data_IF_823867058102
#
_entry.id   IF_823867058102
#
_cell.length_a   1.000
_cell.length_b   1.000
_cell.length_c   1.000
_cell.angle_alpha   90.00
_cell.angle_beta   90.00
_cell.angle_gamma   90.00
#
_symmetry.space_group_name_H-M   'P 1'
#
loop_
_entity.id
_entity.type
_entity.pdbx_description
1 polymer ?
#
# COMPACT_ATOMS: atom_id res chain seq x y z
N UNK A 1 30.43 -17.29 -51.31
CA UNK A 1 29.87 -16.30 -52.53
C UNK A 1 28.62 -16.21 -51.43
N UNK A 2 28.16 -14.68 -51.29
CA UNK A 2 26.94 -14.03 -51.02
C UNK A 2 25.74 -13.86 -52.07
N UNK A 3 25.06 -14.41 -51.56
CA UNK A 3 23.52 -14.25 -51.95
C UNK A 3 22.45 -13.23 -51.51
N UNK A 4 22.09 -12.24 -52.67
CA UNK A 4 21.21 -11.19 -52.48
C UNK A 4 19.52 -11.39 -53.20
N UNK A 5 19.15 -11.06 -52.39
CA UNK A 5 17.49 -11.33 -52.70
C UNK A 5 16.78 -9.71 -51.86
N UNK A 6 16.05 -9.55 -52.45
CA UNK A 6 14.83 -8.48 -52.23
C UNK A 6 13.92 -8.80 -51.16
N UNK A 7 13.36 -7.86 -50.06
CA UNK A 7 12.71 -7.97 -49.06
C UNK A 7 11.14 -7.17 -49.13
N UNK A 8 10.12 -7.22 -48.98
CA UNK A 8 8.71 -6.28 -48.61
C UNK A 8 8.44 -5.97 -47.70
N UNK A 9 9.08 -6.71 -46.57
CA UNK A 9 9.20 -6.05 -45.06
C UNK A 9 10.24 -5.33 -44.85
N UNK A 10 10.74 -4.44 -44.16
CA UNK A 10 11.31 -3.35 -43.71
C UNK A 10 12.52 -4.57 -42.84
N UNK A 11 13.38 -4.73 -42.75
CA UNK A 11 14.82 -4.95 -41.97
C UNK A 11 14.13 -4.40 -40.26
N UNK A 12 13.95 -3.02 -39.95
CA UNK A 12 13.67 -2.52 -38.60
C UNK A 12 12.29 -2.05 -38.62
N UNK A 13 11.52 -2.53 -37.44
CA UNK A 13 10.59 -1.51 -37.40
C UNK A 13 10.38 -0.85 -36.43
N UNK A 14 9.72 0.59 -36.71
CA UNK A 14 9.77 2.05 -35.76
C UNK A 14 8.14 2.20 -35.94
N UNK A 15 8.25 2.83 -34.14
CA UNK A 15 6.91 3.53 -34.54
C UNK A 15 7.16 4.65 -33.59
N UNK A 16 6.39 5.93 -33.67
CA UNK A 16 6.51 6.74 -32.84
C UNK A 16 5.23 6.89 -31.50
N UNK A 17 5.47 6.84 -30.52
CA UNK A 17 4.83 6.87 -29.30
C UNK A 17 4.64 8.41 -28.74
N UNK A 18 3.66 8.71 -28.90
CA UNK A 18 3.09 10.68 -28.23
C UNK A 18 2.89 10.30 -26.57
N UNK A 19 3.20 11.33 -25.86
CA UNK A 19 3.24 11.25 -24.32
C UNK A 19 1.90 10.66 -24.05
N UNK A 20 2.00 10.10 -22.78
CA UNK A 20 0.95 9.08 -22.67
C UNK A 20 0.44 7.47 -22.87
N UNK A 21 0.82 7.75 -24.76
CA UNK A 21 0.42 6.64 -25.53
C UNK A 21 1.24 5.22 -25.32
N UNK A 22 0.96 4.29 -24.98
CA UNK A 22 1.55 2.94 -25.26
C UNK A 22 1.81 1.32 -26.30
N UNK A 23 2.39 1.21 -25.75
CA UNK A 23 2.90 0.02 -27.13
C UNK A 23 3.40 -1.27 -26.68
N UNK A 24 2.60 -2.58 -27.17
CA UNK A 24 3.10 -3.44 -26.53
C UNK A 24 4.19 -4.39 -27.94
N UNK A 25 5.51 -4.48 -27.37
CA UNK A 25 6.19 -5.64 -28.36
C UNK A 25 6.28 -7.05 -27.76
N UNK A 26 6.24 -7.89 -28.45
CA UNK A 26 6.57 -9.14 -27.91
C UNK A 26 7.61 -10.13 -28.92
N UNK A 27 8.11 -10.37 -28.27
CA UNK A 27 9.75 -11.46 -29.38
C UNK A 27 9.42 -12.66 -29.45
N UNK A 28 8.80 -13.17 -30.75
CA UNK A 28 8.18 -13.99 -31.49
C UNK A 28 9.45 -15.20 -31.89
N UNK A 29 10.62 -14.92 -31.47
CA UNK A 29 11.50 -15.45 -31.91
C UNK A 29 12.32 -16.83 -30.75
N UNK A 30 13.06 -17.56 -30.58
CA UNK A 30 13.80 -18.30 -30.12
C UNK A 30 15.11 -17.88 -29.51
N UNK A 31 15.32 -16.52 -29.93
CA UNK A 31 16.29 -15.86 -29.72
C UNK A 31 16.18 -14.45 -28.83
N UNK A 32 17.27 -13.97 -27.60
CA UNK A 32 16.66 -12.72 -27.33
C UNK A 32 17.57 -11.54 -28.46
N UNK A 33 16.41 -10.74 -28.36
CA UNK A 33 16.40 -9.42 -29.21
C UNK A 33 16.71 -8.11 -28.17
N UNK A 34 16.73 -6.83 -28.91
CA UNK A 34 16.97 -6.00 -27.45
C UNK A 34 15.80 -4.78 -28.91
N UNK A 35 15.18 -4.20 -27.79
CA UNK A 35 14.40 -3.40 -27.82
C UNK A 35 14.78 -1.63 -28.18
N UNK A 36 15.20 -0.77 -28.90
CA UNK A 36 15.27 0.73 -28.51
C UNK A 36 14.23 1.46 -28.27
N UNK A 37 14.37 1.89 -27.10
CA UNK A 37 12.95 3.27 -26.61
C UNK A 37 14.16 4.53 -26.67
N UNK A 38 13.33 5.66 -27.14
CA UNK A 38 13.66 6.77 -27.61
C UNK A 38 14.18 8.05 -25.85
N UNK A 39 13.11 7.76 -25.34
CA UNK A 39 12.34 8.81 -24.80
C UNK A 39 12.73 8.15 -23.10
N UNK A 40 11.68 8.97 -22.12
CA UNK A 40 11.65 8.48 -20.55
C UNK A 40 10.19 7.45 -20.53
N UNK A 41 10.20 6.43 -20.31
CA UNK A 41 9.44 5.40 -20.24
C UNK A 41 8.97 4.81 -18.97
N UNK A 42 7.93 4.76 -18.90
CA UNK A 42 7.56 3.57 -17.83
C UNK A 42 7.47 2.07 -18.47
N UNK A 43 7.74 1.08 -17.77
CA UNK A 43 8.13 -0.22 -18.41
C UNK A 43 7.85 -1.26 -18.11
N UNK A 44 6.72 -2.40 -18.43
CA UNK A 44 6.34 -3.77 -17.76
C UNK A 44 7.10 -4.63 -18.92
N UNK A 45 7.61 -5.62 -17.68
CA UNK A 45 7.88 -7.00 -18.85
C UNK A 45 6.82 -8.17 -18.50
N UNK A 46 6.70 -9.31 -19.20
CA UNK A 46 5.91 -10.10 -19.00
C UNK A 46 6.59 -11.27 -19.35
N UNK A 47 6.53 -12.76 -19.19
CA UNK A 47 7.06 -13.88 -18.94
C UNK A 47 5.65 -14.58 -19.87
N UNK A 48 5.99 -15.40 -20.67
CA UNK A 48 5.16 -16.59 -21.34
C UNK A 48 4.61 -16.46 -20.93
N UNK A 49 3.76 -16.94 -20.23
CA UNK A 49 2.54 -16.94 -19.29
C UNK A 49 1.71 -16.01 -19.08
N UNK A 50 1.60 -14.58 -19.29
CA UNK A 50 1.55 -13.42 -18.94
C UNK A 50 1.85 -12.91 -18.25
N UNK A 51 2.07 -13.50 -17.14
CA UNK A 51 2.89 -12.73 -15.65
C UNK A 51 3.39 -11.40 -15.88
N UNK A 52 3.32 -10.80 -15.18
CA UNK A 52 4.10 -9.50 -14.88
C UNK A 52 5.53 -9.60 -14.78
N UNK A 53 6.75 -9.92 -15.23
CA UNK A 53 7.88 -10.35 -14.59
C UNK A 53 8.55 -9.20 -14.25
N UNK A 54 8.53 -8.28 -14.63
CA UNK A 54 9.56 -6.92 -14.06
C UNK A 54 8.95 -6.05 -14.61
N UNK A 55 9.01 -4.74 -13.67
CA UNK A 55 8.34 -3.14 -13.49
C UNK A 55 9.73 -2.34 -13.71
N UNK A 56 9.58 -0.95 -14.25
CA UNK A 56 10.51 -0.19 -14.05
C UNK A 56 9.74 1.19 -14.76
N UNK A 57 10.35 2.15 -13.45
CA UNK A 57 9.63 3.52 -13.72
C UNK A 57 10.23 5.11 -14.15
N UNK A 58 9.68 5.51 -14.80
CA UNK A 58 10.76 6.90 -15.78
C UNK A 58 12.07 6.15 -15.85
N UNK A 59 11.95 5.14 -16.94
CA UNK A 59 13.07 4.22 -17.51
C UNK A 59 13.37 5.37 -18.14
N UNK A 60 15.15 5.62 -18.31
CA UNK A 60 15.84 6.32 -19.22
C UNK A 60 15.86 5.84 -20.70
N UNK A 61 16.02 6.89 -21.93
CA UNK A 61 16.19 5.91 -23.10
C UNK A 61 17.27 4.60 -22.96
N UNK A 62 16.80 3.76 -23.72
CA UNK A 62 18.04 2.85 -24.45
C UNK A 62 17.79 1.32 -24.99
N UNK A 63 18.43 0.81 -25.24
CA UNK A 63 18.31 -0.79 -25.39
C UNK A 63 17.47 -2.01 -24.44
N UNK A 64 16.49 -2.33 -24.59
CA UNK A 64 16.32 -3.38 -23.41
C UNK A 64 15.83 -4.56 -23.95
N UNK A 65 16.90 -5.91 -23.56
CA UNK A 65 16.55 -6.95 -24.27
C UNK A 65 15.47 -7.87 -23.53
N UNK A 66 14.52 -8.64 -24.55
CA UNK A 66 13.73 -9.45 -24.37
C UNK A 66 14.03 -10.70 -25.03
N UNK A 67 13.89 -11.82 -23.72
CA UNK A 67 14.26 -12.99 -24.24
C UNK A 67 12.72 -14.08 -24.96
N UNK A 68 13.51 -14.86 -25.23
CA UNK A 68 12.34 -15.70 -26.25
C UNK A 68 11.02 -16.07 -25.63
N UNK A 69 9.94 -15.63 -26.48
CA UNK A 69 8.32 -15.31 -25.56
C UNK A 69 7.95 -14.37 -24.78
N UNK A 70 8.49 -13.60 -24.41
CA UNK A 70 8.65 -12.57 -23.78
C UNK A 70 7.92 -10.96 -24.13
N UNK A 71 6.94 -10.28 -23.84
CA UNK A 71 6.56 -9.25 -24.04
C UNK A 71 7.18 -8.28 -23.00
N UNK A 72 6.73 -7.13 -23.92
CA UNK A 72 7.15 -5.72 -22.91
C UNK A 72 5.58 -4.84 -23.36
N UNK A 73 5.26 -4.04 -22.16
CA UNK A 73 4.70 -2.71 -22.70
C UNK A 73 5.59 -1.73 -22.04
N UNK A 74 5.71 -0.70 -23.21
CA UNK A 74 6.41 0.38 -22.91
C UNK A 74 5.09 1.81 -23.02
N UNK A 75 5.10 2.98 -22.06
CA UNK A 75 4.67 3.73 -22.24
C UNK A 75 5.01 4.84 -22.01
N UNK A 76 4.90 5.86 -23.01
CA UNK A 76 5.56 7.32 -22.80
C UNK A 76 4.50 8.18 -21.99
N UNK A 77 6.45 8.76 -20.69
CA UNK A 77 5.93 9.12 -19.92
C UNK A 77 6.96 10.93 -20.20
N UNK A 78 7.62 10.89 -20.97
CA UNK A 78 8.57 12.42 -21.25
C UNK A 78 7.08 13.29 -21.91
N UNK A 79 7.50 14.33 -22.26
CA UNK A 79 6.80 15.44 -22.84
C UNK A 79 6.75 15.56 -24.19
N UNK A 80 7.76 14.84 -24.86
CA UNK A 80 7.96 14.98 -25.82
C UNK A 80 7.69 13.15 -26.84
N UNK A 81 7.47 13.24 -28.21
CA UNK A 81 7.11 12.07 -28.69
C UNK A 81 8.49 11.40 -29.13
N UNK A 82 8.50 10.39 -28.90
CA UNK A 82 9.66 9.43 -29.35
C UNK A 82 9.31 8.54 -30.20
N UNK A 83 10.99 7.71 -30.78
CA UNK A 83 10.47 6.04 -31.36
C UNK A 83 10.61 4.84 -30.52
N UNK A 84 10.42 3.80 -30.84
CA UNK A 84 10.20 2.77 -30.15
C UNK A 84 10.62 1.67 -31.36
N UNK A 85 11.88 1.04 -31.31
CA UNK A 85 12.31 0.23 -32.76
C UNK A 85 12.73 -0.88 -32.19
N UNK A 86 12.89 -1.86 -32.81
CA UNK A 86 13.01 -3.39 -32.98
C UNK A 86 13.69 -4.17 -34.27
N UNK A 87 14.43 -5.36 -34.58
CA UNK A 87 14.09 -6.15 -35.33
C UNK A 87 12.82 -6.67 -35.93
N UNK A 88 12.44 -5.96 -37.40
CA UNK A 88 10.99 -6.58 -37.88
C UNK A 88 10.40 -7.60 -37.82
N UNK A 89 11.09 -8.52 -38.01
CA UNK A 89 11.24 -10.40 -37.82
C UNK A 89 11.13 -10.65 -36.44
N UNK A 90 12.19 -9.91 -35.86
CA UNK A 90 12.13 -10.22 -34.10
C UNK A 90 10.54 -10.33 -33.23
N UNK A 91 9.98 -9.43 -33.48
CA UNK A 91 9.25 -8.43 -32.81
C UNK A 91 7.71 -8.53 -33.66
N UNK A 92 6.54 -8.81 -32.69
CA UNK A 92 5.28 -8.31 -33.35
C UNK A 92 4.92 -7.18 -32.27
N UNK A 93 4.42 -6.17 -32.92
CA UNK A 93 4.17 -4.85 -32.39
C UNK A 93 2.45 -4.52 -32.48
N UNK A 94 1.76 -3.82 -31.17
CA UNK A 94 0.48 -3.45 -30.89
C UNK A 94 0.00 -2.42 -30.40
N UNK A 95 -0.53 -1.30 -30.54
CA UNK A 95 -1.28 -0.41 -29.67
C UNK A 95 -1.75 -1.27 -28.59
N UNK A 96 -1.73 -0.29 -27.58
CA UNK A 96 -2.10 -0.72 -26.19
C UNK A 96 -3.26 0.62 -25.24
N UNK A 97 -4.06 -0.05 -25.30
CA UNK A 97 -4.94 0.92 -24.39
C UNK A 97 -4.79 1.67 -23.10
N UNK A 98 -4.35 0.03 -22.57
CA UNK A 98 -3.97 0.35 -20.76
C UNK A 98 -2.66 0.32 -20.92
N UNK A 99 -2.19 1.43 -19.81
CA UNK A 99 -0.67 1.72 -19.71
C UNK A 99 0.56 0.54 -19.03
N UNK A 100 1.33 0.70 -19.24
CA UNK A 100 2.65 -0.10 -18.37
C UNK A 100 2.48 0.09 -16.27
N UNK A 101 1.96 1.09 -16.83
CA UNK A 101 1.83 1.77 -14.89
C UNK A 101 0.57 2.40 -14.53
N UNK A 102 -0.26 1.99 -13.66
CA UNK A 102 -1.15 2.64 -13.31
C UNK A 102 -0.76 3.88 -12.30
N UNK A 103 -1.71 4.80 -12.10
CA UNK A 103 -1.39 6.23 -11.79
C UNK A 103 -3.01 6.68 -10.53
N UNK A 104 -2.21 6.63 -9.62
CA UNK A 104 -3.80 6.95 -8.72
C UNK A 104 -3.31 8.36 -7.46
N UNK A 105 -4.48 9.48 -7.64
CA UNK A 105 -4.00 10.49 -7.12
C UNK A 105 -4.87 10.67 -5.68
N UNK A 106 -5.02 10.90 -4.58
CA UNK A 106 -5.66 10.95 -3.45
C UNK A 106 -5.36 12.22 -2.91
N UNK A 107 -6.97 12.78 -2.97
CA UNK A 107 -6.73 14.05 -1.85
C UNK A 107 -6.48 14.22 -0.65
N UNK A 108 -6.62 15.21 0.06
CA UNK A 108 -6.45 15.02 1.64
C UNK A 108 -7.75 14.22 2.26
N UNK A 109 -7.47 13.17 2.99
CA UNK A 109 -8.64 12.85 3.31
C UNK A 109 -8.93 11.25 2.75
N UNK A 110 -8.72 11.33 1.51
CA UNK A 110 -9.06 10.53 0.63
C UNK A 110 -8.47 9.06 0.71
N UNK A 111 -8.79 7.73 0.85
CA UNK A 111 -8.23 6.57 1.17
C UNK A 111 -8.27 5.31 -0.08
N UNK A 112 -7.31 4.68 -0.13
CA UNK A 112 -7.51 3.33 -1.58
C UNK A 112 -6.89 2.30 -0.99
N UNK A 113 -7.59 1.36 -1.70
CA UNK A 113 -7.09 -0.42 -1.51
C UNK A 113 -5.78 -0.30 -2.88
N UNK A 114 -4.66 -0.81 -2.46
CA UNK A 114 -3.88 -1.80 -4.39
C UNK A 114 -3.51 -3.01 -3.62
N UNK A 115 -4.45 -4.24 -4.15
CA UNK A 115 -4.11 -5.60 -3.90
C UNK A 115 -3.18 -5.82 -5.40
N UNK A 116 -2.37 -6.49 -5.16
CA UNK A 116 -1.34 -7.23 -5.73
C UNK A 116 -1.90 -8.51 -5.94
N UNK A 117 -2.14 -8.35 -7.33
CA UNK A 117 -2.69 -9.86 -8.18
C UNK A 117 -1.93 -10.81 -8.94
N UNK A 118 -0.69 -9.73 -8.92
CA UNK A 118 0.16 -10.71 -9.71
C UNK A 118 1.00 -12.11 -8.40
N UNK A 119 1.84 -12.85 -9.66
CA UNK A 119 2.31 -14.32 -8.23
C UNK A 119 3.92 -13.55 -8.10
N UNK A 120 3.79 -12.39 -8.44
CA UNK A 120 5.41 -12.07 -7.71
C UNK A 120 5.21 -10.44 -6.80
N UNK A 121 6.14 -10.43 -6.13
CA UNK A 121 6.02 -8.91 -5.81
C UNK A 121 6.43 -7.48 -6.28
N UNK A 122 6.09 -6.66 -6.06
CA UNK A 122 5.97 -5.47 -6.76
C UNK A 122 6.02 -4.29 -5.96
N UNK A 123 6.85 -3.09 -5.84
CA UNK A 123 7.01 -2.23 -5.41
C UNK A 123 5.92 -0.97 -5.95
N UNK A 124 4.98 -0.76 -5.07
CA UNK A 124 3.69 0.90 -5.54
C UNK A 124 5.09 2.11 -4.83
N UNK A 125 5.20 3.03 -5.65
CA UNK A 125 6.01 4.34 -5.89
C UNK A 125 4.73 5.03 -5.12
N UNK A 126 5.60 5.63 -3.73
CA UNK A 126 4.20 6.73 -3.13
C UNK A 126 4.78 8.22 -2.82
N UNK A 127 4.12 9.27 -3.62
CA UNK A 127 4.26 10.62 -2.78
C UNK A 127 3.94 11.06 -1.42
N UNK A 128 4.14 12.56 -1.16
CA UNK A 128 3.43 13.18 -0.16
C UNK A 128 3.36 12.42 1.21
N UNK A 129 2.34 12.56 2.61
CA UNK A 129 2.34 12.05 3.75
C UNK A 129 1.19 11.48 3.75
N UNK A 130 1.32 10.05 4.03
CA UNK A 130 0.42 9.18 4.00
C UNK A 130 0.29 8.32 5.36
N UNK A 131 -0.99 7.77 5.58
CA UNK A 131 -0.94 6.94 6.46
C UNK A 131 -0.96 5.17 5.59
N UNK A 132 -0.32 4.10 6.08
CA UNK A 132 -0.35 3.10 5.17
C UNK A 132 -0.93 2.07 6.21
N UNK A 133 -1.61 0.68 5.65
CA UNK A 133 -1.68 -0.44 6.48
C UNK A 133 -1.42 -1.61 5.37
N UNK A 134 -0.31 -2.33 5.18
CA UNK A 134 -0.02 -3.61 4.40
C UNK A 134 -1.14 -4.70 5.16
N UNK A 135 -1.39 -5.41 4.14
CA UNK A 135 -2.21 -7.20 4.53
C UNK A 135 -1.69 -8.26 3.90
N UNK A 136 -1.37 -9.31 4.65
CA UNK A 136 -1.60 -10.47 3.41
C UNK A 136 -2.55 -10.68 2.83
N UNK A 137 -2.67 -11.39 1.62
CA UNK A 137 -3.82 -11.70 1.25
C UNK A 137 -5.30 -12.36 1.97
N UNK A 138 -4.99 -13.09 3.42
CA UNK A 138 -5.45 -13.49 4.38
C UNK A 138 -6.17 -12.17 4.91
N UNK A 139 -5.22 -10.99 5.11
CA UNK A 139 -6.30 -10.19 5.78
C UNK A 139 -5.05 -9.62 7.45
N UNK A 140 -4.52 -10.98 7.57
CA UNK A 140 -3.41 -10.42 8.37
C UNK A 140 -2.88 -8.94 7.97
N UNK A 141 -2.45 -8.13 9.31
CA UNK A 141 -1.19 -6.88 9.04
C UNK A 141 -0.09 -7.40 9.62
N UNK A 142 0.80 -6.93 8.19
CA UNK A 142 1.94 -7.37 8.22
C UNK A 142 2.60 -6.21 8.48
N UNK A 143 2.25 -4.51 8.31
CA UNK A 143 3.19 -3.41 8.58
C UNK A 143 2.20 -2.16 8.45
N UNK A 144 1.94 -1.83 9.35
CA UNK A 144 1.61 0.05 9.39
C UNK A 144 2.14 1.41 9.61
N UNK A 145 2.00 2.00 9.37
CA UNK A 145 2.64 3.56 9.40
C UNK A 145 2.05 4.95 9.63
N UNK A 146 2.12 5.75 10.32
CA UNK A 146 1.62 6.88 10.92
C UNK A 146 2.24 7.66 9.45
N UNK A 147 1.57 9.01 9.13
CA UNK A 147 2.03 10.15 8.42
C UNK A 147 3.13 10.02 7.58
N UNK A 148 3.89 8.94 7.43
CA UNK A 148 4.66 8.56 6.62
C UNK A 148 4.99 8.87 4.90
N UNK A 149 6.26 9.44 4.59
CA UNK A 149 6.89 9.95 3.58
C UNK A 149 7.49 8.79 2.58
N UNK A 150 7.73 7.70 2.93
CA UNK A 150 8.04 6.62 2.03
C UNK A 150 7.97 6.62 0.85
N UNK A 151 8.98 6.52 0.21
CA UNK A 151 8.89 6.55 -1.53
C UNK A 151 8.23 5.57 -2.47
N UNK A 152 8.35 4.31 -1.60
CA UNK A 152 7.82 3.29 -2.52
C UNK A 152 7.74 1.86 -0.79
N UNK A 153 6.38 1.19 -1.09
CA UNK A 153 6.23 0.28 -0.47
C UNK A 153 6.58 -1.23 -1.36
N UNK A 154 7.12 -2.48 -0.99
CA UNK A 154 7.05 -4.00 -1.46
C UNK A 154 5.78 -4.27 -0.96
N UNK A 155 5.37 -4.30 -2.05
CA UNK A 155 3.94 -5.61 -1.88
C UNK A 155 3.85 -7.13 -2.33
N UNK A 156 3.94 -7.57 -1.22
CA UNK A 156 3.73 -9.14 -1.76
C UNK A 156 3.06 -9.71 -2.69
N UNK A 157 3.28 -10.99 -3.27
CA UNK A 157 1.64 -11.49 -3.91
C UNK A 157 1.20 -11.68 -3.31
N UNK A 158 -0.33 -11.60 -3.92
CA UNK A 158 -1.72 -11.78 -3.31
C UNK A 158 -1.75 -10.61 -2.00
N UNK A 159 -0.74 -10.00 -1.32
CA UNK A 159 -1.04 -8.76 -0.60
C UNK A 159 -1.51 -7.60 -1.10
N UNK A 160 -1.93 -6.79 0.10
CA UNK A 160 -2.53 -5.75 -0.39
C UNK A 160 -2.31 -4.61 0.29
N UNK A 161 -1.85 -3.42 0.00
CA UNK A 161 -1.95 -1.95 0.74
C UNK A 161 -2.63 -1.18 0.71
N UNK A 162 -3.00 -0.74 2.02
CA UNK A 162 -4.48 0.11 2.27
C UNK A 162 -3.46 1.77 2.19
N UNK A 163 -4.12 2.82 1.84
CA UNK A 163 -3.28 4.35 2.10
C UNK A 163 -4.16 5.10 2.06
N UNK A 164 -4.29 5.90 3.07
CA UNK A 164 -4.49 7.31 2.88
C UNK A 164 -3.82 8.65 3.50
N UNK A 165 -4.33 9.41 2.55
CA UNK A 165 -3.70 10.79 2.32
C UNK A 165 -3.45 11.60 3.66
N UNK A 166 -2.76 11.85 4.12
CA UNK A 166 -3.25 12.83 5.65
C UNK A 166 -2.50 13.83 6.03
N UNK A 167 -1.54 14.34 4.23
CA UNK A 167 -1.15 15.63 4.31
C UNK A 167 -2.50 16.79 3.15
N UNK A 168 -1.89 17.73 3.33
CA UNK A 168 -2.64 18.89 2.43
C UNK A 168 -2.45 18.80 1.40
N UNK A 169 -0.79 18.07 0.91
CA UNK A 169 -0.68 17.94 -0.53
C UNK A 169 -1.09 16.49 -1.13
N UNK A 170 -1.32 16.68 -2.19
CA UNK A 170 -1.73 15.09 -3.17
C UNK A 170 -1.12 14.35 -2.88
N UNK A 171 -1.24 12.97 -2.67
CA UNK A 171 -0.45 11.88 -2.80
C UNK A 171 -0.82 10.79 -3.94
N UNK A 172 0.28 10.80 -4.95
CA UNK A 172 0.68 10.21 -5.99
C UNK A 172 0.95 8.62 -5.88
N UNK A 173 0.45 7.66 -6.22
CA UNK A 173 0.77 5.92 -5.91
C UNK A 173 0.39 5.37 -7.40
N UNK A 174 1.48 4.88 -7.35
CA UNK A 174 2.09 4.43 -9.20
C UNK A 174 2.91 2.84 -9.06
N UNK A 175 2.21 1.81 -9.48
CA UNK A 175 2.58 0.51 -9.55
C UNK A 175 2.23 -0.13 -11.17
N UNK A 176 3.00 -1.28 -11.52
CA UNK A 176 3.07 -1.94 -12.34
C UNK A 176 1.03 -2.07 -12.59
N UNK A 177 0.58 -1.58 -14.20
CA UNK A 177 -0.79 -1.51 -14.24
C UNK A 177 -2.01 -2.86 -14.05
N UNK A 178 -0.86 -3.93 -14.47
CA UNK A 178 -1.31 -5.76 -14.78
C UNK A 178 -1.23 -6.25 -13.69
N UNK A 179 -0.32 -5.74 -12.83
CA UNK A 179 -0.38 -6.38 -11.37
C UNK A 179 -1.33 -5.94 -10.16
N UNK A 180 -1.57 -5.35 -10.30
CA UNK A 180 -2.29 -4.43 -9.28
C UNK A 180 -3.89 -4.01 -9.70
N UNK A 181 -5.19 -4.25 -8.58
CA UNK A 181 -6.13 -4.43 -8.90
C UNK A 181 -6.12 -3.02 -7.63
N UNK A 182 -6.81 -1.96 -8.38
CA UNK A 182 -7.33 -0.46 -7.16
C UNK A 182 -8.26 -0.36 -7.21
N UNK A 183 -8.53 -0.39 -6.07
CA UNK A 183 -10.35 0.65 -5.58
C UNK A 183 -10.18 1.39 -4.05
N UNK A 184 -11.12 2.15 -4.45
CA UNK A 184 -11.23 3.52 -3.65
C UNK A 184 -11.63 2.65 -2.28
N UNK A 185 -11.35 3.76 -1.08
CA UNK A 185 -11.77 2.93 0.07
C UNK A 185 -12.28 4.13 0.67
N UNK A 186 -13.81 4.09 1.23
CA UNK A 186 -14.48 4.83 1.94
C UNK A 186 -14.53 4.84 3.49
N UNK A 187 -13.34 4.57 4.03
CA UNK A 187 -12.72 4.74 5.26
C UNK A 187 -11.43 4.33 5.14
N UNK A 188 -10.64 5.16 6.29
CA UNK A 188 -9.02 5.16 6.19
C UNK A 188 -8.17 4.20 6.59
N UNK A 189 -7.21 4.03 5.64
CA UNK A 189 -6.34 2.77 5.96
C UNK A 189 -6.25 2.69 7.63
N UNK A 190 -5.51 3.58 8.67
CA UNK A 190 -5.83 3.37 10.09
C UNK A 190 -6.83 3.91 10.69
N UNK A 191 -7.40 3.65 11.67
CA UNK A 191 -8.03 4.27 12.89
C UNK A 191 -6.76 5.13 14.00
N UNK A 192 -7.47 6.37 13.97
CA UNK A 192 -6.84 7.46 15.23
C UNK A 192 -7.87 7.64 15.82
N UNK A 193 -7.30 7.80 17.68
CA UNK A 193 -8.27 8.08 18.80
C UNK A 193 -7.29 9.16 19.69
N UNK A 194 -7.97 10.03 19.71
CA UNK A 194 -7.42 11.09 21.08
C UNK A 194 -7.69 10.89 21.82
N UNK A 195 -7.03 10.55 23.12
CA UNK A 195 -7.34 10.70 24.79
C UNK A 195 -6.81 12.05 25.56
N UNK A 196 -7.47 12.66 25.87
CA UNK A 196 -7.08 13.69 26.51
C UNK A 196 -6.67 13.31 27.94
N UNK A 197 -5.92 14.10 28.97
CA UNK A 197 -5.95 13.59 30.42
C UNK A 197 -7.00 12.81 30.86
N UNK A 198 -6.58 11.49 31.91
CA UNK A 198 -7.89 10.89 32.19
C UNK A 198 -8.96 10.03 31.59
N UNK A 199 -8.84 10.34 30.19
CA UNK A 199 -9.68 9.71 29.43
C UNK A 199 -9.08 8.38 28.80
N UNK A 200 -10.18 7.52 28.97
CA UNK A 200 -10.17 6.11 28.63
C UNK A 200 -10.78 5.31 27.49
N UNK A 201 -10.15 4.27 26.62
CA UNK A 201 -10.37 3.38 25.47
C UNK A 201 -10.61 2.13 25.52
N UNK A 202 -11.55 1.33 25.15
CA UNK A 202 -11.39 0.13 24.75
C UNK A 202 -11.26 -0.12 23.55
N UNK A 203 -10.36 -1.23 23.09
CA UNK A 203 -9.99 -1.54 21.78
C UNK A 203 -10.27 -3.28 22.03
N UNK A 204 -11.29 -3.57 20.94
CA UNK A 204 -11.34 -5.03 20.81
C UNK A 204 -10.68 -5.73 19.52
N UNK A 205 -9.66 -6.96 19.47
CA UNK A 205 -9.44 -7.38 18.04
C UNK A 205 -10.36 -8.50 17.64
N UNK A 206 -11.19 -8.03 16.89
CA UNK A 206 -12.10 -8.95 16.17
C UNK A 206 -11.85 -9.61 14.74
N UNK A 207 -10.38 -9.36 14.57
CA UNK A 207 -9.96 -10.03 13.75
C UNK A 207 -9.24 -11.55 14.02
N UNK A 208 -9.34 -12.09 12.94
CA UNK A 208 -8.62 -13.74 13.36
C UNK A 208 -6.88 -13.54 14.07
N UNK A 209 -6.47 -12.54 13.75
CA UNK A 209 -4.93 -12.94 13.81
C UNK A 209 -4.62 -11.57 14.87
N UNK A 210 -3.51 -11.65 15.47
CA UNK A 210 -3.17 -10.69 16.46
C UNK A 210 -2.65 -9.33 15.79
N UNK A 211 -3.22 -8.36 16.46
CA UNK A 211 -3.42 -7.00 15.46
C UNK A 211 -2.22 -6.44 16.53
N UNK A 212 -1.39 -5.19 16.38
CA UNK A 212 -0.09 -4.33 16.59
C UNK A 212 -1.50 -3.48 16.79
N UNK A 213 -1.24 -2.86 18.13
CA UNK A 213 -2.09 -1.28 18.55
C UNK A 213 -0.72 -0.56 19.15
N UNK A 214 -0.64 0.78 18.23
CA UNK A 214 0.38 1.66 18.83
C UNK A 214 -0.58 2.85 20.17
N UNK A 215 0.36 2.79 21.38
CA UNK A 215 0.25 3.73 22.07
C UNK A 215 1.06 5.04 22.49
N UNK A 216 0.97 6.10 22.29
CA UNK A 216 1.56 7.33 22.44
C UNK A 216 1.59 7.90 23.49
N UNK A 217 2.20 8.60 24.15
CA UNK A 217 2.04 9.47 25.54
C UNK A 217 2.00 8.49 26.84
N UNK A 218 2.03 8.59 27.65
CA UNK A 218 1.69 8.09 29.49
C UNK A 218 0.81 7.46 29.76
N UNK A 219 0.37 6.35 29.67
CA UNK A 219 -0.64 5.28 29.74
C UNK A 219 -0.66 4.39 30.60
N UNK A 220 -2.15 4.21 31.56
CA UNK A 220 -2.13 2.80 31.99
C UNK A 220 -3.21 1.73 31.30
N UNK A 221 -2.78 0.48 31.11
CA UNK A 221 -2.98 -0.57 30.05
C UNK A 221 -3.49 -1.25 30.87
N UNK A 222 -4.95 -2.04 30.65
CA UNK A 222 -4.97 -3.78 30.61
C UNK A 222 -5.57 -4.72 29.48
N UNK A 223 -5.22 -5.94 29.04
CA UNK A 223 -5.58 -6.27 28.44
C UNK A 223 -6.59 -7.36 28.71
N UNK A 224 -7.40 -7.88 28.30
CA UNK A 224 -8.43 -8.82 28.36
C UNK A 224 -8.24 -10.04 27.47
N UNK A 225 -8.37 -11.37 27.87
CA UNK A 225 -9.02 -12.35 27.00
C UNK A 225 -10.42 -13.15 27.57
N UNK A 226 -10.92 -14.38 27.04
CA UNK A 226 -11.79 -15.31 27.60
C UNK A 226 -11.60 -15.36 28.75
N UNK A 227 -10.82 -15.20 29.83
CA UNK A 227 -10.57 -15.85 31.47
C UNK A 227 -10.66 -14.37 32.25
N UNK A 228 -11.00 -13.00 31.31
CA UNK A 228 -10.73 -12.09 32.19
C UNK A 228 -9.11 -11.17 31.77
N UNK A 229 -8.72 -10.50 32.56
CA UNK A 229 -7.36 -9.71 32.86
C UNK A 229 -6.55 -10.42 32.75
N UNK A 230 -5.87 -10.72 30.96
CA UNK A 230 -4.38 -11.01 30.87
C UNK A 230 -2.80 -10.44 31.51
N UNK A 231 -3.30 -8.88 31.12
CA UNK A 231 -2.43 -8.73 31.90
C UNK A 231 -2.65 -6.88 32.07
N UNK A 232 -1.90 -6.40 32.65
CA UNK A 232 -2.05 -4.91 32.73
C UNK A 232 -0.74 -4.33 33.48
N UNK A 233 -0.33 -2.48 33.43
CA UNK A 233 0.52 -2.32 33.71
C UNK A 233 0.27 -0.42 33.84
N UNK A 234 1.07 -0.05 34.53
CA UNK A 234 0.15 1.63 35.27
C UNK A 234 1.51 2.24 34.30
N UNK A 235 1.44 3.82 33.97
CA UNK A 235 2.99 4.68 33.87
C UNK A 235 3.61 4.12 32.27
N UNK A 236 3.26 3.40 31.54
CA UNK A 236 3.90 3.19 30.96
C UNK A 236 4.34 4.35 29.61
N UNK A 237 5.59 3.98 28.89
CA UNK A 237 5.65 4.84 28.30
C UNK A 237 5.01 4.97 26.78
N UNK A 238 5.46 5.53 25.76
CA UNK A 238 4.72 5.09 24.54
C UNK A 238 5.18 3.65 23.89
N UNK A 239 4.61 2.49 23.16
CA UNK A 239 4.44 1.44 23.36
C UNK A 239 3.72 0.71 21.98
N UNK A 240 4.19 0.15 21.31
CA UNK A 240 3.29 -1.42 20.40
C UNK A 240 2.89 -2.34 21.81
N UNK A 241 1.23 -2.09 21.51
CA UNK A 241 0.66 -3.48 22.27
C UNK A 241 0.41 -4.61 21.29
N UNK A 242 0.56 -5.74 21.36
CA UNK A 242 0.06 -6.74 20.49
C UNK A 242 -1.13 -7.09 21.53
N UNK A 243 -2.40 -7.23 20.60
CA UNK A 243 -4.05 -7.74 20.91
C UNK A 243 -4.26 -9.26 20.11
N UNK A 244 -4.39 -10.21 20.59
CA UNK A 244 -4.22 -11.86 19.77
C UNK A 244 -6.05 -11.23 19.50
N UNK A 245 -6.22 -12.58 18.71
CA UNK A 245 -7.48 -12.66 18.59
C UNK A 245 -8.27 -12.91 19.77
N UNK A 246 -9.56 -12.12 19.50
CA UNK A 246 -10.43 -11.98 20.72
C UNK A 246 -10.58 -11.46 21.54
N UNK A 247 -8.83 -10.89 21.75
CA UNK A 247 -8.83 -9.95 22.90
C UNK A 247 -9.02 -8.48 23.10
N UNK A 248 -9.50 -7.60 24.25
CA UNK A 248 -9.39 -6.52 24.04
C UNK A 248 -8.28 -5.72 25.15
N UNK A 249 -8.18 -4.35 24.53
CA UNK A 249 -6.98 -3.59 24.96
C UNK A 249 -8.38 -2.04 25.68
N UNK A 250 -7.59 -2.51 27.33
CA UNK A 250 -8.41 -1.09 27.70
C UNK A 250 -6.96 -0.22 28.12
N UNK A 251 -7.09 1.02 27.68
CA UNK A 251 -6.37 1.86 28.33
C UNK A 251 -6.86 3.06 28.57
N UNK A 252 -6.27 4.05 29.53
CA UNK A 252 -6.12 5.21 30.26
C UNK A 252 -5.40 6.39 30.08
N UNK A 253 -5.36 7.51 29.53
CA UNK A 253 -4.56 8.27 29.47
C UNK A 253 -3.71 9.32 30.69
N UNK A 254 -2.82 8.83 31.47
CA UNK A 254 -2.18 9.16 32.56
C UNK A 254 -1.52 10.81 32.99
N UNK A 255 -0.99 10.55 31.47
CA UNK A 255 -0.44 12.04 31.01
C UNK A 255 -0.59 13.42 31.19
N UNK A 256 -0.09 14.09 31.27
CA UNK A 256 -0.16 15.54 31.65
C UNK A 256 -1.08 16.36 30.05
N UNK A 257 -0.69 15.45 28.94
CA UNK A 257 -1.47 16.02 27.80
C UNK A 257 -1.97 14.75 26.79
N UNK A 258 -2.87 15.62 26.02
CA UNK A 258 -3.51 14.53 25.13
C UNK A 258 -2.37 13.78 24.63
N UNK A 259 -2.73 12.68 24.31
CA UNK A 259 -1.92 11.99 23.13
C UNK A 259 -2.73 11.58 22.25
N UNK A 260 -2.60 11.01 20.66
CA UNK A 260 -3.49 11.17 19.69
C UNK A 260 -3.05 9.38 19.85
N UNK A 261 -3.76 8.92 19.44
CA UNK A 261 -3.55 7.37 18.72
C UNK A 261 -3.62 6.37 19.36
N UNK A 262 -4.74 5.51 19.59
CA UNK A 262 -4.66 4.59 19.10
C UNK A 262 -4.84 4.18 17.48
N UNK A 263 -3.69 3.24 17.35
CA UNK A 263 -3.63 2.87 15.50
C UNK A 263 -3.67 1.69 15.15
N UNK A 264 -4.91 1.00 14.60
CA UNK A 264 -5.17 0.06 14.10
C UNK A 264 -5.56 -0.16 12.71
N UNK A 265 -5.49 -1.58 12.04
CA UNK A 265 -6.07 -1.81 10.40
C UNK A 265 -7.85 -1.80 10.51
N UNK A 266 -8.31 -1.22 9.42
CA UNK A 266 -9.49 -1.20 9.25
C UNK A 266 -9.91 -2.35 8.76
N UNK A 267 -11.01 -2.89 9.32
CA UNK A 267 -11.49 -3.94 8.50
C UNK A 267 -12.77 -3.61 8.71
N UNK A 268 -14.13 -3.76 7.96
CA UNK A 268 -15.59 -3.42 8.48
C UNK A 268 -15.65 -4.44 9.85
N UNK A 269 -16.31 -3.89 10.39
CA UNK A 269 -17.17 -4.02 11.91
C UNK A 269 -17.89 -2.52 12.01
N UNK A 270 -19.12 -2.61 13.04
CA UNK A 270 -20.07 -1.96 13.55
C UNK A 270 -19.58 -0.78 14.50
N UNK A 271 -20.05 0.30 14.54
CA UNK A 271 -19.71 1.21 15.25
C UNK A 271 -19.32 0.84 16.76
N UNK A 272 -17.89 1.21 17.38
CA UNK A 272 -17.80 1.13 18.77
C UNK A 272 -18.80 1.85 19.72
N UNK A 273 -19.73 0.82 20.75
CA UNK A 273 -20.38 1.36 21.62
C UNK A 273 -19.21 2.22 22.55
N UNK A 274 -19.34 3.57 22.84
CA UNK A 274 -18.97 4.59 23.79
C UNK A 274 -19.52 4.22 24.83
N UNK A 275 -18.96 3.25 26.20
CA UNK A 275 -19.17 3.12 26.97
C UNK A 275 -18.75 4.21 28.15
N UNK A 276 -19.58 5.47 28.48
CA UNK A 276 -18.97 6.29 29.40
C UNK A 276 -18.51 5.56 30.76
N UNK A 277 -17.49 6.21 31.65
CA UNK A 277 -16.54 5.71 32.55
C UNK A 277 -17.92 5.70 33.75
N UNK A 278 -17.87 3.94 34.44
CA UNK A 278 -18.13 4.24 35.49
C UNK A 278 -17.84 4.82 36.45
N UNK A 279 -18.48 6.28 37.30
CA UNK A 279 -18.21 6.91 38.71
C UNK A 279 -18.25 5.79 39.81
N UNK A 280 -17.13 6.30 40.03
CA UNK A 280 -17.04 5.55 41.80
C UNK A 280 -17.59 6.00 42.60
N UNK A 281 -18.97 5.43 43.26
CA UNK A 281 -19.04 6.03 44.10
C UNK A 281 -18.47 6.02 45.24
N UNK A 282 -18.23 7.21 45.87
CA UNK A 282 -17.11 7.41 46.75
C UNK A 282 -17.89 7.24 48.16
N UNK A 283 -17.48 5.77 48.90
CA UNK A 283 -17.86 5.81 50.30
C UNK A 283 -17.75 6.69 50.88
N UNK A 284 -18.58 7.30 51.57
CA UNK A 284 -18.60 8.49 52.80
C UNK A 284 -18.75 8.06 54.17
N UNK A 285 -17.74 7.63 54.61
CA UNK A 285 -17.47 7.28 56.30
C UNK A 285 -18.66 8.46 57.01
N UNK A 286 -19.35 7.44 58.46
CA UNK A 286 -20.12 8.29 59.06
C UNK A 286 -19.40 9.19 60.03
N UNK A 287 -19.76 10.29 60.06
CA UNK A 287 -18.85 10.84 61.22
C UNK A 287 -19.59 10.82 62.68
N UNK A 288 -18.46 10.28 63.57
CA UNK A 288 -19.33 10.47 65.74
C UNK A 288 -19.61 11.09 65.73
N UNK A 289 -21.21 11.29 66.43
CA UNK A 289 -21.17 12.37 67.26
C UNK A 289 -20.27 11.85 68.46
N UNK A 290 -20.17 13.16 68.80
CA UNK A 290 -19.61 12.87 70.61
C UNK A 290 -20.85 13.95 71.40
N UNK A 291 -21.53 13.10 72.28
CA UNK A 291 -22.08 13.44 73.79
C UNK A 291 -21.11 13.65 74.29
N UNK A 292 -21.20 14.90 74.77
CA UNK A 292 -20.83 14.98 76.65
C UNK A 292 -20.49 16.29 76.52
#
# INVERSE_FOLDING_TARGET
MIEFSTRTSPAIYYKTLSPGQSLEAANVTPRTFSLAVGGLSDNAIYDADGAVSSYSRKKLPGSISLSSGKRMVVTNTDSKAYEVSGPYDGFTFSDRAKPASFTRTLSSGQSLKATNTSPKSFNVSLSGTYDYAEHRGTGQVVAYGRSQRLSSNLIGAANYLNVTNTGASPVEIVGPYDAFSVVDLNHPALISRMLNPGQSLEASNTTAYTANVTLEGTHDYALFNSSGISSYARTQKPANKMVDSSERLAVTNTGGESFSRFSGPTRRSPSPIVRSPLRLKRCSRPAKASMR
#
